data_IF_845153107330
#
_entry.id   IF_845153107330
#
_cell.length_a   1.000
_cell.length_b   1.000
_cell.length_c   1.000
_cell.angle_alpha   90.00
_cell.angle_beta   90.00
_cell.angle_gamma   90.00
#
_symmetry.space_group_name_H-M   'P 1'
#
loop_
_entity.id
_entity.type
_entity.pdbx_description
1 polymer ?
#
# COMPACT_ATOMS: atom_id res chain seq x y z
N UNK A 1 -33.98 -15.97 13.91
CA UNK A 1 -33.98 -15.28 12.68
C UNK A 1 -32.90 -15.88 12.17
N UNK A 2 -33.37 -16.29 10.76
CA UNK A 2 -32.62 -17.41 10.46
C UNK A 2 -31.95 -16.31 9.12
N UNK A 3 -30.50 -16.53 8.69
CA UNK A 3 -30.08 -15.16 7.67
C UNK A 3 -29.15 -15.65 6.51
N UNK A 4 -28.96 -14.94 5.35
CA UNK A 4 -27.83 -15.06 4.71
C UNK A 4 -27.96 -13.49 3.59
N UNK A 5 -26.93 -13.25 3.37
CA UNK A 5 -26.29 -12.13 2.89
C UNK A 5 -25.49 -11.97 1.88
N UNK A 6 -25.03 -10.97 1.03
CA UNK A 6 -24.01 -10.74 -0.04
C UNK A 6 -23.62 -9.39 -0.77
N UNK A 7 -22.50 -9.35 -1.52
CA UNK A 7 -22.38 -7.88 -1.42
C UNK A 7 -22.45 -7.62 -3.28
N UNK A 8 -23.02 -6.68 -3.32
CA UNK A 8 -22.56 -6.80 -4.96
C UNK A 8 -22.52 -5.95 -5.47
N UNK A 9 -21.95 -5.91 -6.50
CA UNK A 9 -21.58 -4.35 -7.85
C UNK A 9 -22.50 -4.48 -9.32
N UNK A 10 -21.96 -3.01 -9.30
CA UNK A 10 -23.22 -2.51 -10.82
C UNK A 10 -21.95 -3.20 -11.78
N UNK A 11 -22.96 -3.97 -12.87
CA UNK A 11 -22.16 -4.89 -13.86
C UNK A 11 -21.27 -3.16 -14.44
N UNK A 12 -20.35 -3.72 -14.98
CA UNK A 12 -19.26 -2.83 -15.96
C UNK A 12 -19.53 -2.79 -17.33
N UNK A 13 -19.44 -3.69 -17.41
CA UNK A 13 -19.82 -4.38 -19.32
C UNK A 13 -20.96 -4.83 -19.22
N UNK A 14 -21.60 -5.22 -20.35
CA UNK A 14 -22.69 -5.73 -21.29
C UNK A 14 -22.57 -7.20 -21.15
N UNK A 15 -23.37 -7.90 -20.75
CA UNK A 15 -23.44 -9.57 -20.58
C UNK A 15 -24.54 -9.46 -21.53
N UNK A 16 -24.16 -10.92 -22.90
CA UNK A 16 -24.32 -11.30 -23.51
C UNK A 16 -24.65 -12.64 -23.52
N UNK A 17 -25.07 -13.75 -24.28
CA UNK A 17 -25.41 -14.64 -24.50
C UNK A 17 -25.03 -14.93 -26.24
N UNK A 18 -24.02 -15.92 -26.55
CA UNK A 18 -23.77 -16.36 -27.82
C UNK A 18 -24.72 -17.79 -28.07
N UNK A 19 -25.29 -17.73 -29.27
CA UNK A 19 -25.44 -19.29 -29.87
C UNK A 19 -24.82 -20.43 -29.57
N UNK A 20 -24.94 -21.47 -30.54
CA UNK A 20 -24.15 -22.27 -30.45
C UNK A 20 -22.94 -21.94 -31.70
N UNK A 21 -23.26 -21.20 -32.63
CA UNK A 21 -22.69 -20.69 -34.27
C UNK A 21 -21.52 -19.70 -33.45
N UNK A 22 -21.74 -19.73 -32.19
CA UNK A 22 -20.53 -18.09 -31.65
C UNK A 22 -21.19 -16.51 -31.82
N UNK A 23 -22.52 -16.30 -32.61
CA UNK A 23 -22.98 -15.28 -32.50
C UNK A 23 -24.02 -14.38 -31.08
N UNK A 24 -23.99 -13.26 -31.33
CA UNK A 24 -24.68 -13.01 -30.46
C UNK A 24 -26.75 -13.31 -30.46
N UNK A 25 -26.37 -13.99 -29.67
CA UNK A 25 -28.14 -14.11 -29.86
C UNK A 25 -29.15 -13.35 -28.12
N UNK A 26 -28.30 -13.00 -27.28
CA UNK A 26 -29.35 -12.38 -26.03
C UNK A 26 -27.93 -11.46 -25.95
N UNK A 27 -28.66 -9.89 -25.12
CA UNK A 27 -28.07 -9.11 -23.98
C UNK A 27 -29.00 -8.69 -23.23
N UNK A 28 -28.18 -8.68 -21.88
CA UNK A 28 -29.49 -8.91 -20.29
C UNK A 28 -28.78 -7.22 -20.12
N UNK A 29 -30.58 -6.80 -19.62
CA UNK A 29 -30.91 -5.89 -19.19
C UNK A 29 -29.63 -5.19 -17.70
N UNK A 30 -28.53 -4.21 -18.68
CA UNK A 30 -27.88 -4.02 -16.81
C UNK A 30 -28.18 -3.59 -16.01
N UNK A 31 -29.24 -2.40 -16.25
CA UNK A 31 -29.53 -1.88 -15.14
C UNK A 31 -30.55 -2.88 -13.44
N UNK A 32 -30.77 -4.54 -14.26
CA UNK A 32 -31.76 -5.12 -13.43
C UNK A 32 -30.98 -6.19 -13.05
N UNK A 33 -29.58 -6.55 -13.70
CA UNK A 33 -28.45 -7.97 -13.21
C UNK A 33 -27.02 -7.10 -12.58
N UNK A 34 -26.40 -8.03 -11.36
CA UNK A 34 -25.43 -7.02 -10.84
C UNK A 34 -24.68 -8.32 -10.65
N UNK A 35 -22.80 -8.03 -10.43
CA UNK A 35 -21.97 -9.11 -10.16
C UNK A 35 -22.74 -9.19 -8.72
N UNK A 36 -22.31 -10.22 -8.44
CA UNK A 36 -22.23 -11.01 -7.03
C UNK A 36 -20.59 -11.03 -6.52
N UNK A 37 -20.38 -10.25 -5.45
CA UNK A 37 -19.28 -10.28 -5.19
C UNK A 37 -18.59 -10.49 -3.40
N UNK A 38 -17.11 -10.56 -3.10
CA UNK A 38 -17.20 -11.27 -1.50
C UNK A 38 -16.87 -9.78 -0.67
N UNK A 39 -17.21 -9.78 0.53
CA UNK A 39 -17.28 -11.36 1.38
C UNK A 39 -19.28 -11.55 1.49
N UNK A 40 -19.53 -12.42 1.68
CA UNK A 40 -20.54 -13.06 2.03
C UNK A 40 -21.20 -13.71 3.40
N UNK A 41 -22.26 -13.25 4.18
CA UNK A 41 -22.52 -13.91 5.14
C UNK A 41 -23.70 -15.05 5.65
N UNK A 42 -23.78 -15.91 6.26
CA UNK A 42 -24.57 -16.50 6.07
C UNK A 42 -24.43 -17.47 7.60
N UNK A 43 -26.30 -17.07 8.41
CA UNK A 43 -26.38 -17.81 9.65
C UNK A 43 -25.73 -19.76 9.16
N UNK A 44 -24.57 -19.82 10.34
CA UNK A 44 -24.10 -21.64 10.01
C UNK A 44 -25.24 -22.43 9.50
N UNK A 45 -26.23 -22.73 10.20
CA UNK A 45 -27.01 -23.87 10.51
C UNK A 45 -27.81 -23.66 9.09
N UNK A 46 -27.84 -22.25 8.22
CA UNK A 46 -28.67 -22.43 6.94
C UNK A 46 -27.60 -22.71 6.07
N UNK A 47 -26.31 -22.21 6.11
CA UNK A 47 -25.43 -22.54 4.96
C UNK A 47 -25.36 -24.34 5.06
N UNK A 48 -25.00 -24.69 6.00
CA UNK A 48 -25.08 -26.80 6.74
C UNK A 48 -25.64 -26.79 5.90
N UNK A 49 -26.85 -26.63 6.35
CA UNK A 49 -28.37 -27.43 5.73
C UNK A 49 -28.58 -27.45 4.55
N UNK A 50 -28.06 -26.35 3.53
CA UNK A 50 -27.72 -26.30 1.91
C UNK A 50 -26.95 -27.04 1.40
N UNK A 51 -25.89 -27.17 1.87
CA UNK A 51 -24.39 -27.98 1.34
C UNK A 51 -25.03 -29.71 1.58
N UNK A 52 -25.54 -29.77 3.22
CA UNK A 52 -26.40 -31.38 2.88
C UNK A 52 -27.15 -32.02 1.95
N UNK A 53 -28.22 -30.78 1.32
CA UNK A 53 -29.04 -31.24 0.59
C UNK A 53 -28.62 -31.07 -0.63
N UNK A 54 -27.57 -30.23 -1.18
CA UNK A 54 -26.93 -29.51 -2.29
C UNK A 54 -26.73 -31.90 -3.11
N UNK A 55 -27.68 -31.10 -4.37
CA UNK A 55 -26.83 -32.46 -5.81
C UNK A 55 -25.51 -32.30 -5.96
N UNK A 56 -25.20 -33.53 -6.89
CA UNK A 56 -23.19 -33.48 -7.26
C UNK A 56 -23.48 -32.54 -8.39
N UNK A 57 -24.65 -32.33 -9.09
CA UNK A 57 -24.72 -31.38 -10.36
C UNK A 57 -24.21 -29.86 -9.85
N UNK A 58 -25.55 -28.98 -8.50
CA UNK A 58 -25.20 -27.93 -8.35
C UNK A 58 -23.69 -28.23 -7.20
N UNK A 59 -23.31 -29.24 -6.93
CA UNK A 59 -21.75 -28.95 -6.64
C UNK A 59 -20.81 -28.77 -7.46
N UNK A 60 -20.93 -29.39 -8.75
CA UNK A 60 -20.17 -28.84 -9.68
C UNK A 60 -20.29 -27.74 -10.30
N UNK A 61 -20.88 -27.48 -10.75
CA UNK A 61 -21.27 -26.15 -11.69
C UNK A 61 -22.01 -25.32 -11.04
N UNK A 62 -22.83 -25.38 -9.45
CA UNK A 62 -23.08 -24.06 -8.89
C UNK A 62 -21.58 -22.92 -8.57
N UNK A 63 -21.89 -21.97 -8.73
CA UNK A 63 -21.10 -20.83 -8.34
C UNK A 63 -21.08 -19.68 -7.54
N UNK A 64 -22.49 -19.69 -6.90
CA UNK A 64 -23.00 -18.70 -6.11
C UNK A 64 -23.58 -19.35 -4.74
N UNK A 65 -23.13 -19.55 -4.12
CA UNK A 65 -23.68 -20.06 -2.41
C UNK A 65 -25.00 -19.09 -1.73
N UNK A 66 -25.33 -17.24 -2.58
CA UNK A 66 -26.73 -17.20 -1.66
C UNK A 66 -27.58 -18.23 -2.54
N UNK A 67 -27.67 -18.49 -3.75
CA UNK A 67 -28.75 -19.08 -4.63
C UNK A 67 -28.89 -20.49 -3.67
N UNK A 68 -27.51 -21.42 -3.32
CA UNK A 68 -27.45 -22.79 -2.59
C UNK A 68 -28.61 -22.30 -1.18
N UNK A 69 -28.57 -21.61 -0.81
CA UNK A 69 -29.15 -21.26 0.85
C UNK A 69 -30.62 -21.25 0.36
N UNK A 70 -30.85 -20.09 -0.81
CA UNK A 70 -31.73 -19.92 -1.02
C UNK A 70 -32.73 -20.70 -1.78
N UNK A 71 -32.27 -22.18 -2.47
CA UNK A 71 -32.84 -23.27 -3.27
C UNK A 71 -32.91 -24.00 -2.12
N UNK A 72 -32.29 -24.41 -0.97
CA UNK A 72 -32.18 -25.39 -0.09
C UNK A 72 -32.22 -25.13 1.39
N UNK A 73 -32.65 -24.12 1.41
CA UNK A 73 -32.90 -23.53 2.88
C UNK A 73 -34.29 -22.53 3.08
N UNK A 74 -34.69 -22.19 1.91
CA UNK A 74 -35.71 -20.95 2.01
C UNK A 74 -35.63 -19.77 2.11
N UNK A 75 -33.88 -19.30 2.06
CA UNK A 75 -33.70 -18.20 3.08
C UNK A 75 -33.53 -17.25 2.24
N UNK A 76 -34.21 -16.16 1.78
CA UNK A 76 -33.91 -15.12 0.83
C UNK A 76 -32.69 -14.19 1.55
N UNK A 77 -31.41 -14.39 0.17
CA UNK A 77 -30.69 -13.40 1.02
C UNK A 77 -30.80 -11.90 0.75
N UNK A 78 -30.16 -11.56 1.52
CA UNK A 78 -30.05 -9.75 1.78
C UNK A 78 -29.03 -9.36 1.06
N UNK A 79 -29.00 -8.73 -0.52
CA UNK A 79 -28.32 -7.52 -1.12
C UNK A 79 -27.85 -6.74 -0.54
N UNK A 80 -26.39 -6.32 -0.42
CA UNK A 80 -25.81 -5.10 0.24
C UNK A 80 -25.00 -4.49 -1.17
N UNK A 81 -24.48 -3.24 -1.54
CA UNK A 81 -23.99 -2.31 -2.40
C UNK A 81 -22.56 -2.84 -1.99
N UNK A 82 -21.45 -3.09 -2.64
CA UNK A 82 -20.24 -3.16 -1.86
C UNK A 82 -19.28 -2.09 -2.75
N UNK A 83 -18.47 -1.44 -2.10
CA UNK A 83 -17.05 -0.47 -2.40
C UNK A 83 -16.82 -1.21 -3.46
N UNK A 84 -16.00 0.05 -4.49
CA UNK A 84 -15.18 -0.28 -5.60
C UNK A 84 -14.34 -1.66 -4.97
N UNK A 85 -13.64 -1.88 -4.25
CA UNK A 85 -12.80 -2.25 -3.36
C UNK A 85 -12.60 -4.13 -3.31
N UNK A 86 -13.78 -4.44 -3.80
CA UNK A 86 -14.46 -5.83 -3.65
C UNK A 86 -13.93 -6.48 -4.71
N UNK A 87 -12.87 -6.53 -5.64
CA UNK A 87 -12.65 -6.73 -6.93
C UNK A 87 -12.26 -8.10 -6.69
N UNK A 88 -11.97 -8.99 -7.70
CA UNK A 88 -10.71 -10.52 -7.42
C UNK A 88 -9.91 -10.35 -8.23
N UNK A 89 -8.92 -10.15 -7.59
CA UNK A 89 -7.23 -10.33 -8.12
C UNK A 89 -7.49 -11.80 -8.98
N UNK A 90 -7.77 -11.61 -10.21
CA UNK A 90 -7.49 -12.98 -11.29
C UNK A 90 -6.91 -12.70 -12.24
N UNK A 91 -6.20 -11.85 -13.21
CA UNK A 91 -5.79 -11.23 -14.22
C UNK A 91 -4.22 -10.82 -13.14
N UNK A 92 -3.31 -10.89 -14.38
CA UNK A 92 -1.92 -10.24 -13.99
C UNK A 92 -2.12 -8.45 -13.85
N UNK A 93 -3.05 -7.92 -14.41
CA UNK A 93 -3.24 -6.18 -14.26
C UNK A 93 -3.81 -6.32 -12.85
N UNK A 94 -4.63 -6.99 -12.65
CA UNK A 94 -5.01 -7.19 -11.15
C UNK A 94 -3.82 -6.92 -9.92
N UNK A 95 -3.27 -7.49 -10.20
CA UNK A 95 -1.53 -7.47 -9.24
C UNK A 95 -1.23 -6.17 -8.85
N UNK A 96 -0.63 -5.20 -10.09
CA UNK A 96 -0.65 -4.19 -10.12
C UNK A 96 -1.43 -3.09 -9.58
N UNK A 97 -2.79 -3.14 -10.18
CA UNK A 97 -3.58 -2.44 -9.90
C UNK A 97 -3.53 -2.65 -8.37
N UNK A 98 -3.89 -4.12 -7.35
CA UNK A 98 -3.73 -4.58 -5.89
C UNK A 98 -2.61 -4.08 -5.46
N UNK A 99 -1.10 -4.10 -5.72
CA UNK A 99 0.16 -3.06 -5.20
C UNK A 99 -0.16 -1.47 -5.48
N UNK A 100 -0.70 -0.87 -6.20
CA UNK A 100 -1.18 0.73 -6.36
C UNK A 100 -2.00 1.27 -5.37
N UNK A 101 -2.95 0.09 -4.81
CA UNK A 101 -4.17 0.37 -4.03
C UNK A 101 -3.25 0.14 -2.57
N UNK A 102 -2.44 -0.56 -2.58
CA UNK A 102 -2.08 -1.04 -1.00
C UNK A 102 -1.05 0.10 -0.69
N UNK A 103 -0.34 0.17 -1.96
CA UNK A 103 0.66 1.61 -1.62
C UNK A 103 -0.03 3.19 -1.32
N UNK A 104 -1.08 3.12 -1.89
CA UNK A 104 -1.99 4.36 -1.23
C UNK A 104 -2.75 4.69 -0.08
N UNK A 105 -2.31 3.26 0.17
CA UNK A 105 -3.44 3.02 1.87
C UNK A 105 -2.16 3.28 3.10
N UNK A 106 -1.71 2.14 2.41
CA UNK A 106 -0.80 1.94 3.68
C UNK A 106 0.93 2.48 3.93
N UNK A 107 1.04 3.65 2.85
CA UNK A 107 2.31 4.18 2.99
C UNK A 107 1.95 5.25 3.81
N UNK A 108 2.62 5.39 5.13
CA UNK A 108 2.89 6.56 6.24
C UNK A 108 4.30 6.91 6.52
N UNK A 109 4.31 7.96 6.59
CA UNK A 109 5.63 8.84 6.15
C UNK A 109 5.72 9.52 7.41
N UNK A 110 6.54 9.40 8.11
CA UNK A 110 7.41 10.41 9.22
C UNK A 110 8.41 10.91 8.66
N UNK A 111 8.10 12.58 8.99
CA UNK A 111 9.59 13.25 8.60
C UNK A 111 9.81 13.80 9.70
N UNK A 112 11.29 13.68 9.61
CA UNK A 112 12.25 14.77 10.99
C UNK A 112 13.07 15.38 9.92
N UNK A 113 12.40 16.71 9.71
CA UNK A 113 13.39 17.60 9.35
C UNK A 113 13.08 19.53 9.78
N UNK A 114 14.56 19.68 10.21
CA UNK A 114 14.69 20.87 11.00
C UNK A 114 14.16 22.36 10.01
N UNK A 115 14.52 22.33 9.24
CA UNK A 115 14.09 23.26 8.24
C UNK A 115 12.91 23.48 7.55
N UNK A 116 12.20 24.66 8.35
CA UNK A 116 10.65 24.43 8.55
C UNK A 116 10.08 24.70 6.89
N UNK A 117 10.62 25.79 5.78
CA UNK A 117 10.71 25.85 4.74
C UNK A 117 10.31 24.67 3.84
N UNK A 118 11.90 23.62 4.30
CA UNK A 118 11.62 22.33 3.08
C UNK A 118 10.29 21.27 3.67
N UNK A 119 10.11 21.39 5.10
CA UNK A 119 9.27 20.49 5.71
C UNK A 119 8.50 20.65 5.08
N UNK A 120 7.84 22.45 5.38
CA UNK A 120 6.35 22.28 4.44
C UNK A 120 6.13 22.19 3.25
N UNK A 121 6.84 22.14 1.71
CA UNK A 121 7.06 21.68 1.10
C UNK A 121 7.04 20.55 0.72
N UNK A 122 7.79 19.68 1.47
CA UNK A 122 7.92 18.13 1.63
C UNK A 122 6.66 17.53 1.88
N UNK A 123 5.99 17.99 3.00
CA UNK A 123 4.55 17.64 3.14
C UNK A 123 3.87 18.00 2.60
N UNK A 124 3.65 19.10 1.64
CA UNK A 124 2.37 19.48 0.88
C UNK A 124 2.67 18.40 -0.37
N UNK A 125 3.40 18.20 -0.75
CA UNK A 125 3.86 17.21 -1.88
C UNK A 125 3.50 16.15 -1.61
N UNK A 126 3.98 15.53 -0.31
CA UNK A 126 3.82 14.21 -0.12
C UNK A 126 2.05 13.65 0.33
N UNK A 127 1.90 15.06 1.06
CA UNK A 127 0.02 15.13 0.88
C UNK A 127 -0.89 14.61 -0.49
N UNK A 128 0.14 15.47 -1.37
CA UNK A 128 -0.90 15.66 -2.92
C UNK A 128 -0.93 14.03 -3.54
N UNK A 129 -0.02 13.10 -2.78
CA UNK A 129 0.18 12.02 -3.60
C UNK A 129 -0.42 10.97 -2.06
N UNK A 130 -0.98 11.76 -1.72
CA UNK A 130 -2.26 10.84 -0.50
C UNK A 130 -1.62 10.21 0.24
N UNK A 131 -0.21 10.36 0.60
CA UNK A 131 0.45 9.47 1.61
C UNK A 131 -0.05 10.66 3.58
N UNK A 132 -0.15 8.96 3.64
CA UNK A 132 -0.63 9.49 5.93
C UNK A 132 1.01 9.94 6.37
N UNK A 133 1.09 11.10 6.79
CA UNK A 133 1.68 12.02 7.69
C UNK A 133 2.18 12.19 8.91
N UNK A 134 2.97 11.79 9.38
CA UNK A 134 3.23 11.86 11.00
C UNK A 134 4.48 13.10 11.29
N UNK A 135 4.10 13.77 11.85
CA UNK A 135 5.14 14.74 12.02
C UNK A 135 5.42 13.84 13.39
N UNK A 136 6.83 14.10 13.51
CA UNK A 136 7.46 14.01 14.87
C UNK A 136 7.12 15.55 15.76
N UNK A 137 6.06 15.62 16.45
CA UNK A 137 6.41 16.61 17.38
C UNK A 137 6.46 16.27 18.89
N UNK A 138 7.69 16.94 18.90
CA UNK A 138 8.24 16.84 20.62
C UNK A 138 7.06 16.78 21.42
N UNK A 139 7.05 15.74 22.19
CA UNK A 139 6.30 16.01 24.14
C UNK A 139 4.63 15.33 23.20
N UNK A 140 3.73 14.79 21.83
CA UNK A 140 2.40 14.49 22.46
C UNK A 140 2.39 13.12 22.78
N UNK A 141 1.37 12.97 23.52
CA UNK A 141 1.32 11.42 23.75
C UNK A 141 1.46 10.37 22.74
N UNK A 142 2.02 9.16 23.20
CA UNK A 142 1.89 7.78 22.25
C UNK A 142 0.60 7.04 22.13
N UNK A 143 -0.10 7.86 22.59
CA UNK A 143 -1.92 6.91 22.03
C UNK A 143 -2.21 6.95 20.87
N UNK A 144 -1.86 7.56 19.87
CA UNK A 144 -1.87 6.82 18.24
C UNK A 144 -0.79 6.22 18.14
N UNK A 145 -1.04 4.99 17.97
CA UNK A 145 0.46 4.13 17.27
C UNK A 145 -0.07 3.86 16.10
N UNK A 146 0.45 4.78 15.26
CA UNK A 146 0.84 4.61 13.71
C UNK A 146 2.20 4.02 13.56
N UNK A 147 2.54 3.01 13.24
CA UNK A 147 3.81 3.04 12.86
C UNK A 147 4.48 3.07 11.25
N UNK A 148 4.92 3.91 11.14
CA UNK A 148 5.00 4.86 9.91
C UNK A 148 5.81 3.30 8.74
N UNK A 149 5.26 3.47 7.58
CA UNK A 149 6.27 2.69 6.66
C UNK A 149 7.18 3.00 5.58
N UNK A 150 7.44 4.46 6.47
CA UNK A 150 8.95 5.64 5.38
C UNK A 150 9.28 6.47 6.74
N UNK A 151 10.70 6.23 6.85
CA UNK A 151 11.06 7.62 7.75
C UNK A 151 11.88 8.23 6.93
N UNK A 152 11.77 9.79 7.02
CA UNK A 152 12.58 10.83 6.33
C UNK A 152 13.23 11.47 7.22
N UNK A 153 14.77 11.56 6.89
CA UNK A 153 15.63 12.09 8.02
C UNK A 153 15.98 13.00 6.95
N UNK A 154 16.02 14.54 7.23
CA UNK A 154 16.61 15.34 6.49
C UNK A 154 17.89 15.97 7.12
N UNK A 155 19.02 15.84 6.82
CA UNK A 155 20.50 16.52 7.24
C UNK A 155 21.34 17.18 7.17
N UNK A 156 21.75 18.15 7.66
CA UNK A 156 23.12 18.87 6.88
C UNK A 156 24.20 18.49 6.97
N UNK A 157 25.62 18.62 5.83
CA UNK A 157 26.98 17.84 6.04
C UNK A 157 27.65 18.61 6.41
N UNK A 158 28.16 18.00 7.53
CA UNK A 158 28.89 18.65 8.78
C UNK A 158 30.09 16.92 9.19
N UNK A 159 31.00 17.96 10.10
CA UNK A 159 31.72 16.33 10.49
C UNK A 159 31.14 15.42 10.89
N UNK A 160 29.83 15.73 11.42
CA UNK A 160 29.21 14.53 12.39
C UNK A 160 27.80 13.84 11.61
N UNK A 161 28.08 14.03 9.95
CA UNK A 161 27.31 13.18 9.38
C UNK A 161 27.10 12.06 9.48
N UNK A 162 28.29 11.36 9.19
CA UNK A 162 28.07 10.08 9.59
C UNK A 162 27.21 9.27 10.64
N UNK A 163 27.95 9.92 11.47
CA UNK A 163 27.06 9.65 13.30
C UNK A 163 25.70 10.13 13.16
N UNK A 164 25.26 10.58 12.66
CA UNK A 164 23.67 11.34 12.49
C UNK A 164 23.21 10.56 11.85
N UNK A 165 23.90 10.15 10.62
CA UNK A 165 23.30 9.04 9.75
C UNK A 165 22.87 7.78 10.37
N UNK A 166 24.12 7.33 11.34
CA UNK A 166 23.83 6.09 12.05
C UNK A 166 22.94 5.41 13.24
N UNK A 167 22.80 6.99 13.68
CA UNK A 167 21.90 7.66 14.50
C UNK A 167 20.37 7.26 14.26
N UNK A 168 20.26 8.16 13.22
CA UNK A 168 18.81 7.85 12.41
C UNK A 168 18.46 6.56 11.63
N UNK A 169 19.21 5.64 11.63
CA UNK A 169 19.15 4.18 11.48
C UNK A 169 19.20 3.30 12.70
N UNK A 170 19.35 3.56 13.74
CA UNK A 170 18.88 2.93 15.10
C UNK A 170 17.91 3.43 15.73
N UNK A 171 17.40 4.50 15.32
CA UNK A 171 16.27 5.32 15.75
C UNK A 171 15.17 4.47 15.29
N UNK A 172 15.37 4.30 13.69
CA UNK A 172 14.42 3.36 13.21
C UNK A 172 14.13 2.38 13.50
N UNK A 173 15.20 1.54 13.57
CA UNK A 173 15.20 -0.05 14.13
C UNK A 173 14.28 0.06 15.10
N UNK A 174 15.11 0.91 16.49
CA UNK A 174 13.70 0.76 17.61
C UNK A 174 12.37 0.82 17.57
N UNK A 175 11.73 1.59 16.61
CA UNK A 175 10.91 1.96 16.02
C UNK A 175 9.97 0.87 15.56
N UNK A 176 11.03 -0.15 14.43
CA UNK A 176 10.72 -1.25 13.63
C UNK A 176 10.73 -2.71 14.56
N UNK A 177 11.12 -2.37 15.76
CA UNK A 177 11.32 -4.06 16.75
C UNK A 177 9.95 -4.11 17.24
N UNK A 178 9.28 -3.56 17.80
CA UNK A 178 8.02 -3.69 17.95
C UNK A 178 6.59 -4.28 16.83
N UNK A 179 6.64 -3.87 15.83
CA UNK A 179 5.61 -4.32 14.69
C UNK A 179 5.42 -5.30 13.96
N UNK A 180 3.82 -5.18 14.12
CA UNK A 180 3.23 -6.35 13.43
C UNK A 180 3.80 -6.45 11.29
N UNK A 181 3.24 -7.45 10.54
CA UNK A 181 3.78 -8.11 9.45
C UNK A 181 3.27 -7.03 8.44
N UNK A 182 3.74 -6.43 7.73
CA UNK A 182 3.99 -5.68 7.03
C UNK A 182 3.94 -5.94 5.23
N UNK A 183 2.57 -5.68 4.57
CA UNK A 183 2.76 -6.18 3.29
C UNK A 183 3.93 -5.34 2.51
N UNK A 184 4.61 -4.21 2.50
CA UNK A 184 5.46 -3.42 1.68
C UNK A 184 6.55 -3.59 2.45
N UNK A 185 7.70 -3.68 1.74
CA UNK A 185 9.06 -3.06 2.52
C UNK A 185 9.44 -1.63 3.27
N UNK A 186 9.91 -1.51 4.42
CA UNK A 186 9.69 -0.21 5.32
C UNK A 186 10.93 0.56 4.34
N UNK A 187 10.66 1.81 4.69
CA UNK A 187 11.93 2.84 3.40
C UNK A 187 12.24 3.10 4.92
N UNK A 188 13.42 3.38 5.14
CA UNK A 188 14.55 4.58 5.63
C UNK A 188 15.30 5.48 4.55
N UNK A 189 14.69 6.55 4.52
CA UNK A 189 15.09 7.45 3.52
C UNK A 189 16.20 8.84 4.06
N UNK A 190 17.35 8.49 4.13
CA UNK A 190 18.31 9.64 4.42
C UNK A 190 18.32 11.40 2.91
N UNK A 191 18.08 12.56 3.37
CA UNK A 191 17.97 13.52 2.71
C UNK A 191 19.36 14.34 3.20
N UNK A 192 20.60 14.58 2.06
CA UNK A 192 21.00 14.98 3.24
C UNK A 192 21.45 16.38 1.69
N UNK A 193 21.73 17.46 2.73
CA UNK A 193 22.05 18.99 1.96
C UNK A 193 23.61 19.39 1.98
N UNK A 194 23.99 18.70 0.81
CA UNK A 194 25.50 19.14 0.75
C UNK A 194 26.54 20.43 0.79
N UNK A 195 26.96 21.07 1.69
CA UNK A 195 27.46 22.37 1.65
C UNK A 195 28.87 22.26 0.60
N UNK A 196 28.99 22.80 -0.38
CA UNK A 196 30.16 22.85 -1.29
C UNK A 196 31.50 22.34 -1.00
N UNK A 197 32.09 22.91 -0.10
CA UNK A 197 33.48 22.89 0.82
C UNK A 197 33.76 20.90 1.44
N UNK A 198 32.65 20.67 1.18
CA UNK A 198 33.34 19.06 2.59
C UNK A 198 32.93 17.86 1.52
N UNK A 199 32.99 17.44 0.32
CA UNK A 199 32.76 16.91 -0.82
C UNK A 199 32.80 14.94 0.31
N UNK A 200 32.12 14.63 0.86
CA UNK A 200 32.95 13.00 1.40
C UNK A 200 31.85 12.35 0.68
N UNK A 201 31.62 12.32 -0.36
CA UNK A 201 30.87 11.63 -1.35
C UNK A 201 31.03 10.27 -1.09
N UNK A 202 32.39 9.93 -1.01
CA UNK A 202 32.74 8.28 -1.07
C UNK A 202 32.56 7.55 0.50
N UNK A 203 32.47 8.44 1.46
CA UNK A 203 32.32 7.98 2.59
C UNK A 203 30.96 7.82 2.97
N UNK A 204 30.23 8.70 2.46
CA UNK A 204 28.71 8.53 2.79
C UNK A 204 28.03 7.58 1.66
N UNK A 205 28.82 6.86 0.08
CA UNK A 205 28.10 5.48 -0.55
C UNK A 205 28.78 4.34 0.45
N UNK A 206 29.82 4.38 1.20
CA UNK A 206 30.44 3.13 1.91
C UNK A 206 29.61 3.25 3.25
N UNK A 207 29.17 4.34 3.52
CA UNK A 207 28.13 3.97 4.76
C UNK A 207 26.82 3.54 4.26
N UNK A 208 26.36 4.03 3.56
CA UNK A 208 24.46 3.34 2.78
C UNK A 208 24.69 1.68 2.28
N UNK A 209 26.19 1.38 1.85
CA UNK A 209 26.29 0.15 1.60
C UNK A 209 26.46 -0.43 2.82
N UNK A 210 27.01 -0.39 3.50
CA UNK A 210 26.96 -0.64 5.72
C UNK A 210 25.41 -0.94 6.17
N UNK A 211 25.05 -0.04 6.22
CA UNK A 211 23.13 0.34 6.04
C UNK A 211 22.56 -0.83 5.97
N UNK A 212 22.86 -0.77 4.11
CA UNK A 212 21.71 -2.06 3.39
C UNK A 212 22.04 -3.28 4.33
N UNK A 213 23.15 -3.53 4.24
CA UNK A 213 23.58 -4.71 5.31
C UNK A 213 22.97 -4.94 6.43
N UNK A 214 22.88 -3.93 7.43
CA UNK A 214 21.89 -3.58 8.58
C UNK A 214 20.72 -3.54 8.66
N UNK A 215 20.05 -3.48 7.47
CA UNK A 215 18.84 -3.39 7.37
C UNK A 215 18.07 -5.13 6.38
N UNK A 216 19.30 -5.23 5.73
CA UNK A 216 18.89 -6.73 5.21
C UNK A 216 17.73 -7.66 5.70
N UNK A 217 18.05 -7.91 6.70
CA UNK A 217 17.31 -8.64 7.42
C UNK A 217 15.45 -8.25 8.06
N UNK A 218 15.31 -7.09 7.72
CA UNK A 218 14.29 -6.28 8.34
C UNK A 218 13.06 -5.78 7.56
N UNK A 219 13.39 -6.59 5.78
CA UNK A 219 12.55 -5.68 5.10
C UNK A 219 12.22 -4.87 4.90
N UNK A 220 13.79 -3.98 5.15
CA UNK A 220 14.02 -2.33 4.62
C UNK A 220 14.78 -1.81 3.89
N UNK A 221 14.40 -1.22 3.13
CA UNK A 221 15.11 -0.89 2.17
C UNK A 221 15.75 0.35 1.98
N UNK A 222 16.82 1.30 2.28
CA UNK A 222 17.78 2.06 2.82
C UNK A 222 18.34 3.24 1.31
N UNK A 223 17.78 4.19 1.62
CA UNK A 223 18.15 5.14 0.58
C UNK A 223 18.95 6.93 1.31
N UNK A 224 19.44 7.42 -0.14
CA UNK A 224 20.01 8.35 0.32
C UNK A 224 19.89 9.50 -0.66
N UNK A 225 19.64 10.98 -0.41
CA UNK A 225 19.33 12.14 -1.30
C UNK A 225 20.09 12.61 -1.05
N UNK A 226 20.86 13.04 -2.34
CA UNK A 226 22.20 14.76 -1.93
C UNK A 226 21.36 15.50 -2.52
N UNK A 227 21.00 16.64 -2.29
CA UNK A 227 20.89 18.07 -2.94
C UNK A 227 21.89 18.94 -2.54
N UNK A 228 21.97 20.51 -2.87
CA UNK A 228 23.15 21.36 -2.82
C UNK A 228 22.37 22.85 -2.26
N UNK A 229 21.36 22.82 -2.98
CA UNK A 229 20.42 24.61 -2.76
C UNK A 229 19.52 24.61 -2.90
N UNK A 230 18.94 25.34 -2.82
CA UNK A 230 17.60 26.09 -2.98
C UNK A 230 17.13 26.17 -3.90
N UNK A 231 17.89 26.11 -5.30
CA UNK A 231 17.20 25.81 -6.33
C UNK A 231 17.03 24.74 -7.33
N UNK A 232 17.33 23.56 -6.29
CA UNK A 232 17.18 22.43 -6.10
C UNK A 232 15.88 21.54 -5.69
N UNK A 233 15.06 22.78 -4.71
CA UNK A 233 14.17 21.64 -3.76
C UNK A 233 12.80 21.31 -4.29
N UNK A 234 12.66 21.61 -5.94
CA UNK A 234 11.57 21.09 -6.42
C UNK A 234 11.63 20.06 -6.68
N UNK A 235 13.07 19.65 -7.65
CA UNK A 235 13.85 18.07 -8.06
C UNK A 235 13.77 17.50 -6.97
N UNK A 236 14.15 17.68 -5.87
CA UNK A 236 14.93 17.19 -4.67
C UNK A 236 13.16 16.41 -4.14
N UNK A 237 12.24 17.49 -4.07
CA UNK A 237 10.78 16.83 -3.49
C UNK A 237 9.92 15.56 -4.61
N UNK A 238 10.35 15.99 -5.56
CA UNK A 238 10.13 14.94 -7.02
C UNK A 238 10.58 13.26 -6.75
N UNK A 239 12.25 13.72 -6.15
CA UNK A 239 12.86 12.56 -6.09
C UNK A 239 12.55 11.47 -4.97
N UNK A 240 12.35 12.35 -3.64
CA UNK A 240 12.10 11.90 -2.41
C UNK A 240 11.03 11.18 -2.54
N UNK A 241 9.76 11.76 -3.35
CA UNK A 241 8.17 11.01 -3.57
C UNK A 241 8.32 10.17 -4.60
N UNK A 242 9.30 10.03 -5.98
CA UNK A 242 9.45 8.74 -6.58
C UNK A 242 10.39 7.62 -5.75
N UNK A 243 11.50 8.03 -4.82
CA UNK A 243 11.80 6.71 -3.82
C UNK A 243 10.85 6.12 -3.14
N UNK A 244 10.63 7.13 -2.32
CA UNK A 244 9.04 6.47 -1.55
C UNK A 244 7.64 5.50 -2.46
N UNK A 245 7.67 6.22 -3.18
CA UNK A 245 6.29 5.47 -4.08
C UNK A 245 7.17 4.40 -4.66
N UNK A 246 8.11 4.17 -5.46
CA UNK A 246 8.65 2.83 -6.33
C UNK A 246 9.06 2.14 -5.28
N UNK A 247 9.68 2.15 -4.24
CA UNK A 247 10.47 1.61 -3.23
C UNK A 247 11.32 0.33 -4.19
N UNK A 248 12.37 0.95 -5.14
CA UNK A 248 12.99 -0.55 -5.89
C UNK A 248 14.30 -0.74 -5.02
N UNK A 249 14.21 -2.13 -4.87
CA UNK A 249 15.24 -3.07 -3.85
C UNK A 249 16.91 -2.79 -4.75
N UNK A 250 16.44 -3.01 -5.75
CA UNK A 250 18.14 -2.45 -6.55
C UNK A 250 18.78 -0.94 -6.37
N UNK A 251 17.86 -0.84 -5.89
CA UNK A 251 18.59 0.94 -5.52
C UNK A 251 18.67 1.17 -4.15
N UNK A 252 18.05 0.28 -3.30
CA UNK A 252 18.54 0.35 -1.84
C UNK A 252 20.22 0.06 -1.59
N UNK A 253 20.71 1.08 -0.84
CA UNK A 253 22.14 1.33 -0.57
C UNK A 253 22.38 2.52 -1.40
N UNK A 254 22.08 2.88 -2.64
CA UNK A 254 22.49 4.36 -3.29
C UNK A 254 22.21 5.29 -2.28
N UNK A 255 23.18 6.28 -3.25
CA UNK A 255 23.38 7.50 -2.99
C UNK A 255 22.63 7.96 -4.40
N UNK A 256 21.85 8.93 -4.47
CA UNK A 256 21.02 9.56 -5.44
C UNK A 256 21.41 11.12 -5.47
N UNK A 257 21.65 11.86 -6.12
CA UNK A 257 22.25 12.85 -6.46
C UNK A 257 21.60 14.14 -7.28
N UNK A 258 20.77 15.03 -6.71
CA UNK A 258 19.88 15.99 -7.12
C UNK A 258 20.71 16.65 -8.30
N UNK A 259 20.10 16.97 -9.42
CA UNK A 259 20.80 17.09 -10.85
C UNK A 259 20.09 18.94 -11.25
#
# INVERSE_FOLDING_TARGET
MQYASGVYRPLISTVIAPDSDGFLEESLDRNRYRASEMPQGFHYSVISAAYQKTTDYDFDYGTECLLLASKYSGVKARLVEGSSNLWKVTHKKDIFAAEGVLKESDISVCLNCEDIHLRESLMKQLQHKKFKIHGLQEGQNKENNVEPSVFIHVLDCNEHLTQHMVACSDEFISHCDNSACYLLDRVLLLVVREIPCESNHLTIIRLMQNLKKIHQDKETLVYCVVYQDETQIEQLIEMVTSVVWNRDPVLSGQVLFVS
#
